data_IF_038889537525
#
_entry.id   IF_038889537525
#
_cell.length_a   1.000
_cell.length_b   1.000
_cell.length_c   1.000
_cell.angle_alpha   90.00
_cell.angle_beta   90.00
_cell.angle_gamma   90.00
#
_symmetry.space_group_name_H-M   'P 1'
#
loop_
_entity.id
_entity.type
_entity.pdbx_description
1 polymer ?
#
# COMPACT_ATOMS: atom_id res chain seq x y z
N UNK A 1 -8.77 -8.58 16.50
CA UNK A 1 -7.79 -7.95 15.93
C UNK A 1 -7.38 -6.58 16.60
N UNK A 2 -6.04 -6.45 17.33
CA UNK A 2 -5.77 -4.71 17.38
C UNK A 2 -5.21 -3.83 16.72
N UNK A 3 -6.19 -2.61 16.63
CA UNK A 3 -5.66 -1.79 15.11
C UNK A 3 -4.34 -1.00 15.77
N UNK A 4 -4.00 -1.54 16.87
CA UNK A 4 -2.86 -0.68 17.30
C UNK A 4 -1.79 -1.89 16.32
N UNK A 5 -1.34 -3.05 16.82
CA UNK A 5 -0.55 -4.38 16.16
C UNK A 5 -0.29 -4.29 14.71
N UNK A 6 -1.31 -3.83 13.73
CA UNK A 6 -2.21 -3.17 12.57
C UNK A 6 -1.41 -2.45 12.01
N UNK A 7 -0.93 -0.98 12.49
CA UNK A 7 -0.45 0.30 12.29
C UNK A 7 1.55 -0.12 12.69
N UNK A 8 1.59 -1.00 13.61
CA UNK A 8 3.49 -0.79 13.88
C UNK A 8 3.74 -2.34 12.72
N UNK A 9 2.97 -3.00 12.09
CA UNK A 9 2.81 -3.99 10.75
C UNK A 9 3.66 -2.82 9.62
N UNK A 10 2.33 -1.86 9.39
CA UNK A 10 2.44 -0.59 8.56
C UNK A 10 3.79 0.01 8.98
N UNK A 11 4.11 0.54 9.92
CA UNK A 11 5.47 1.29 10.10
C UNK A 11 6.47 0.53 9.67
N UNK A 12 6.72 -0.73 10.29
CA UNK A 12 7.81 -1.52 9.69
C UNK A 12 7.73 -1.76 8.21
N UNK A 13 6.96 -1.73 7.72
CA UNK A 13 6.91 -1.94 6.09
C UNK A 13 7.52 -0.94 5.42
N UNK A 14 6.93 -0.08 5.83
CA UNK A 14 7.29 1.42 5.21
C UNK A 14 8.69 2.26 5.84
N UNK A 15 9.70 1.11 7.19
CA UNK A 15 10.89 1.38 7.33
C UNK A 15 11.33 1.02 6.47
N UNK A 16 11.18 -0.37 6.52
CA UNK A 16 11.65 -1.38 5.52
C UNK A 16 11.86 -0.91 3.79
N UNK A 17 11.16 -0.07 3.26
CA UNK A 17 10.79 0.47 1.87
C UNK A 17 11.69 1.48 1.73
N UNK A 18 11.58 2.49 3.37
CA UNK A 18 12.72 3.76 3.00
C UNK A 18 14.02 3.06 3.13
N UNK A 19 14.78 1.93 4.03
CA UNK A 19 15.83 1.67 3.69
C UNK A 19 16.37 1.15 2.58
N UNK A 20 15.77 0.46 2.09
CA UNK A 20 15.38 -0.40 0.60
C UNK A 20 16.03 0.84 -0.70
N UNK A 21 15.29 1.57 -0.45
CA UNK A 21 15.52 2.68 -1.49
C UNK A 21 16.45 3.58 -1.78
N UNK A 22 16.82 3.60 0.12
CA UNK A 22 18.40 4.60 0.69
C UNK A 22 19.04 3.50 0.07
N UNK A 23 19.39 2.63 -0.07
CA UNK A 23 20.38 1.13 -0.46
C UNK A 23 20.52 1.44 -2.08
N UNK A 24 19.26 1.53 -2.43
CA UNK A 24 19.38 1.35 -4.48
C UNK A 24 19.64 2.72 -4.65
N UNK A 25 20.30 3.88 -4.57
CA UNK A 25 20.46 5.14 -4.65
C UNK A 25 21.78 5.11 -5.44
N UNK A 26 22.84 4.07 -4.50
CA UNK A 26 24.07 4.02 -4.69
C UNK A 26 24.29 2.68 -5.56
N UNK A 27 23.28 1.77 -6.25
CA UNK A 27 23.14 0.71 -6.84
C UNK A 27 23.59 0.51 -8.77
N UNK A 28 24.17 -0.56 -9.19
CA UNK A 28 24.10 -0.55 -10.15
C UNK A 28 22.79 -0.47 -10.87
N UNK A 29 22.40 -0.62 -12.25
CA UNK A 29 21.29 -1.04 -12.92
C UNK A 29 20.90 -2.00 -12.80
N UNK A 30 21.76 -2.89 -12.64
CA UNK A 30 21.36 -4.51 -12.61
C UNK A 30 21.06 -4.46 -11.49
N UNK A 31 21.77 -4.36 -10.04
CA UNK A 31 21.10 -4.81 -8.72
C UNK A 31 19.87 -3.74 -8.50
N UNK A 32 19.95 -2.58 -9.36
CA UNK A 32 18.39 -2.26 -9.28
C UNK A 32 17.41 -2.95 -10.05
N UNK A 33 17.58 -3.94 -11.08
CA UNK A 33 16.74 -4.56 -11.67
C UNK A 33 16.36 -5.68 -11.21
N UNK A 34 17.29 -6.66 -10.19
CA UNK A 34 16.39 -7.24 -8.98
C UNK A 34 16.01 -6.96 -7.39
N UNK A 35 15.96 -5.62 -7.55
CA UNK A 35 15.44 -5.36 -6.27
C UNK A 35 14.02 -4.59 -6.85
N UNK A 36 13.84 -4.42 -8.15
CA UNK A 36 12.37 -4.61 -8.67
C UNK A 36 11.60 -5.86 -8.98
N UNK A 37 12.16 -6.81 -9.53
CA UNK A 37 11.55 -8.11 -9.11
C UNK A 37 11.81 -8.32 -7.78
N UNK A 38 12.31 -8.52 -6.72
CA UNK A 38 12.11 -8.71 -5.66
C UNK A 38 11.01 -7.72 -5.20
N UNK A 39 10.54 -6.51 -5.29
CA UNK A 39 9.51 -5.60 -4.89
C UNK A 39 8.14 -5.74 -5.66
N UNK A 40 8.20 -6.38 -7.07
CA UNK A 40 7.02 -7.16 -7.11
C UNK A 40 6.65 -7.88 -6.60
N UNK A 41 7.34 -9.30 -6.25
CA UNK A 41 6.73 -10.11 -5.93
C UNK A 41 6.61 -10.02 -4.30
N UNK A 42 7.63 -9.10 -3.50
CA UNK A 42 6.96 -8.60 -2.63
C UNK A 42 5.32 -7.77 -2.51
N UNK A 43 5.12 -7.21 -3.62
CA UNK A 43 3.94 -6.58 -3.23
C UNK A 43 2.74 -7.65 -4.00
N UNK A 44 2.78 -8.55 -4.44
CA UNK A 44 1.86 -9.51 -5.25
C UNK A 44 1.81 -10.60 -3.71
N UNK A 45 2.60 -10.66 -2.93
CA UNK A 45 2.45 -11.63 -1.83
C UNK A 45 1.19 -10.84 -0.91
N UNK A 46 1.84 -9.09 -0.26
CA UNK A 46 1.03 -8.68 0.36
C UNK A 46 -0.39 -8.60 -0.75
N UNK A 47 -0.68 -8.35 -1.82
CA UNK A 47 -1.94 -8.39 -2.20
C UNK A 47 -2.95 -9.64 -1.63
N UNK A 48 -1.88 -10.64 -1.91
CA UNK A 48 -2.71 -12.39 -1.41
C UNK A 48 -2.94 -12.11 0.40
N UNK A 49 -2.44 -11.98 1.40
CA UNK A 49 -2.15 -11.73 2.74
C UNK A 49 -3.87 -10.85 3.00
N UNK A 50 -3.82 -10.03 1.89
CA UNK A 50 -5.07 -8.67 2.42
C UNK A 50 -6.53 -9.58 2.29
N UNK A 51 -6.63 -10.76 0.96
CA UNK A 51 -7.50 -11.49 1.12
C UNK A 51 -8.08 -12.44 1.61
N UNK A 52 -7.15 -12.75 2.50
CA UNK A 52 -7.06 -14.05 3.24
C UNK A 52 -7.94 -13.33 5.36
N UNK A 53 -7.62 -12.61 5.27
CA UNK A 53 -7.76 -11.71 6.27
C UNK A 53 -9.43 -11.04 6.54
N UNK A 54 -10.36 -11.49 5.39
CA UNK A 54 -11.58 -10.68 5.23
C UNK A 54 -12.90 -11.81 5.29
N UNK A 55 -12.98 -12.16 6.48
CA UNK A 55 -14.24 -13.06 6.68
C UNK A 55 -15.68 -12.66 6.88
N UNK A 56 -16.70 -13.79 6.53
CA UNK A 56 -17.79 -13.68 6.78
C UNK A 56 -18.58 -12.30 6.68
N UNK A 57 -18.42 -11.66 7.68
CA UNK A 57 -19.33 -9.88 8.17
C UNK A 57 -18.91 -8.91 7.15
N UNK A 58 -17.75 -9.25 5.61
CA UNK A 58 -17.40 -7.95 5.60
C UNK A 58 -17.77 -8.23 3.96
N UNK A 59 -18.60 -8.67 3.54
CA UNK A 59 -19.18 -8.31 1.79
C UNK A 59 -19.27 -7.06 1.25
N UNK A 60 -19.69 -5.87 2.06
CA UNK A 60 -19.50 -4.81 1.60
C UNK A 60 -18.18 -4.02 2.05
N UNK A 61 -17.01 -4.34 3.18
CA UNK A 61 -15.98 -4.08 3.16
C UNK A 61 -14.70 -4.73 2.35
N UNK A 62 -15.48 -6.18 2.15
CA UNK A 62 -14.74 -6.90 0.74
C UNK A 62 -14.94 -6.27 -0.61
N UNK A 63 -16.15 -5.76 -0.67
CA UNK A 63 -16.78 -4.96 -2.11
C UNK A 63 -15.40 -3.82 -2.17
N UNK A 64 -15.35 -2.83 -1.05
CA UNK A 64 -14.22 -1.75 -1.12
C UNK A 64 -13.05 -2.22 -1.44
N UNK A 65 -12.95 -3.05 -0.85
CA UNK A 65 -11.50 -3.59 -0.68
C UNK A 65 -11.13 -3.75 -1.94
N UNK A 66 -11.77 -4.87 -2.30
CA UNK A 66 -11.43 -5.40 -4.17
C UNK A 66 -11.71 -4.29 -5.14
N UNK A 67 -12.37 -3.26 -4.95
CA UNK A 67 -11.49 -2.29 -6.03
C UNK A 67 -10.87 -1.47 -5.52
N UNK A 68 -10.35 -1.24 -4.83
CA UNK A 68 -8.74 -0.81 -3.83
C UNK A 68 -8.14 -1.31 -4.61
N UNK A 69 -8.28 -2.42 -4.61
CA UNK A 69 -7.35 -3.91 -4.99
C UNK A 69 -6.81 -3.60 -6.81
N UNK A 70 -8.03 -4.04 -7.36
CA UNK A 70 -8.26 -3.47 -8.61
C UNK A 70 -7.70 -2.22 -9.17
N UNK A 71 -7.67 -1.26 -8.72
CA UNK A 71 -7.36 0.08 -9.14
C UNK A 71 -5.85 0.11 -8.66
N UNK A 72 -5.24 -0.76 -7.83
CA UNK A 72 -3.84 -0.49 -7.22
C UNK A 72 -2.70 -1.78 -8.28
N UNK A 73 -3.62 -3.30 -8.32
CA UNK A 73 -3.02 -3.78 -9.97
C UNK A 73 -2.73 -3.30 -11.08
N UNK A 74 -3.41 -2.46 -11.71
CA UNK A 74 -3.81 -1.61 -12.39
C UNK A 74 -2.72 -0.43 -12.76
N UNK A 75 -1.95 -0.30 -11.56
CA UNK A 75 -1.54 1.22 -11.23
C UNK A 75 0.18 -0.15 -11.27
N UNK A 76 -0.07 -1.11 -10.51
CA UNK A 76 1.44 -1.92 -9.94
C UNK A 76 1.88 -2.51 -12.05
N UNK A 77 0.38 -2.93 -12.81
CA UNK A 77 0.84 -3.38 -13.90
C UNK A 77 1.43 -2.48 -14.91
N UNK A 78 0.83 -0.96 -15.34
CA UNK A 78 1.42 -0.28 -15.95
C UNK A 78 3.04 0.25 -15.26
N UNK A 79 3.18 -0.02 -13.89
CA UNK A 79 4.91 0.51 -13.82
C UNK A 79 5.25 -0.65 -13.66
N UNK A 80 5.09 -1.97 -14.21
CA UNK A 80 5.88 -2.61 -14.57
C UNK A 80 5.96 -2.91 -16.35
N UNK A 81 4.94 -2.66 -16.98
CA UNK A 81 5.15 -2.21 -18.14
C UNK A 81 6.02 -1.38 -18.72
N UNK A 82 5.86 -0.19 -18.12
CA UNK A 82 7.05 1.21 -18.48
C UNK A 82 8.76 0.70 -18.23
N UNK A 83 8.92 -0.34 -16.74
CA UNK A 83 10.29 -0.91 -16.58
C UNK A 83 10.41 -1.61 -17.52
N UNK A 84 9.67 -2.38 -17.92
CA UNK A 84 10.45 -3.50 -19.84
C UNK A 84 10.75 -3.05 -20.41
N UNK A 85 9.70 -1.84 -20.97
CA UNK A 85 9.81 -0.76 -21.88
C UNK A 85 11.24 -0.08 -21.64
N UNK A 86 11.67 0.53 -20.85
CA UNK A 86 13.02 1.43 -20.49
C UNK A 86 14.09 0.40 -20.82
N UNK A 87 14.02 -1.28 -20.68
CA UNK A 87 14.92 -2.62 -20.91
C UNK A 87 15.54 -2.06 -22.12
N UNK A 88 14.60 -1.94 -22.86
CA UNK A 88 14.39 -2.05 -24.24
C UNK A 88 15.25 -0.95 -25.61
N UNK A 89 15.08 0.44 -24.20
CA UNK A 89 15.09 1.86 -25.24
C UNK A 89 16.38 1.92 -25.43
N UNK A 90 16.89 2.38 -26.65
CA UNK A 90 18.23 2.59 -26.96
C UNK A 90 18.81 4.35 -27.19
N UNK A 91 17.84 4.73 -27.28
CA UNK A 91 17.65 6.41 -27.54
C UNK A 91 18.29 7.01 -26.16
N UNK A 92 19.19 7.89 -26.28
CA UNK A 92 18.91 8.39 -24.86
C UNK A 92 18.36 9.62 -24.40
N UNK A 93 17.97 10.53 -25.41
CA UNK A 93 16.62 11.56 -25.31
C UNK A 93 15.49 10.78 -24.79
N UNK A 94 15.07 9.46 -25.61
CA UNK A 94 13.95 9.02 -24.54
C UNK A 94 14.39 8.35 -23.82
N UNK A 95 15.37 7.95 -23.33
CA UNK A 95 15.79 7.12 -22.02
C UNK A 95 16.03 8.64 -20.88
N UNK A 96 15.84 10.11 -21.24
CA UNK A 96 16.32 10.70 -20.05
C UNK A 96 14.94 11.13 -19.98
N UNK A 97 13.95 10.97 -20.84
CA UNK A 97 12.17 11.44 -20.61
C UNK A 97 11.70 10.51 -19.81
N UNK A 98 12.04 9.28 -20.20
CA UNK A 98 11.17 8.11 -19.62
C UNK A 98 11.26 7.90 -17.95
N UNK A 99 13.16 8.27 -18.04
CA UNK A 99 13.72 8.45 -16.39
C UNK A 99 12.45 9.67 -15.73
N UNK A 100 12.62 11.36 -16.42
CA UNK A 100 11.52 12.11 -15.77
C UNK A 100 10.49 11.77 -15.33
N UNK A 101 9.67 11.04 -16.20
CA UNK A 101 8.17 10.21 -16.11
C UNK A 101 8.39 9.39 -14.91
N UNK A 102 9.25 8.56 -14.82
CA UNK A 102 9.19 7.26 -13.36
C UNK A 102 9.57 7.92 -12.52
N UNK A 103 10.46 9.44 -12.32
CA UNK A 103 10.70 9.99 -11.07
C UNK A 103 9.11 10.22 -10.68
N UNK A 104 8.32 11.20 -11.61
CA UNK A 104 6.94 11.69 -11.39
C UNK A 104 6.32 10.48 -11.01
N UNK A 105 5.84 9.25 -11.33
CA UNK A 105 5.25 8.49 -11.21
C UNK A 105 5.72 7.91 -9.55
N UNK A 106 6.86 7.60 -9.70
CA UNK A 106 7.12 7.55 -8.13
C UNK A 106 6.74 8.34 -6.68
N UNK A 107 6.94 9.74 -7.31
CA UNK A 107 6.35 10.89 -6.68
C UNK A 107 5.03 10.63 -6.01
N UNK A 108 4.27 10.12 -7.31
CA UNK A 108 2.75 10.18 -7.03
C UNK A 108 2.32 9.23 -6.26
N UNK A 109 3.19 7.55 -6.01
CA UNK A 109 3.09 6.47 -5.60
C UNK A 109 3.04 6.48 -4.27
N UNK A 110 4.41 7.74 -3.64
CA UNK A 110 4.48 8.27 -2.42
C UNK A 110 3.45 8.67 -1.93
N UNK A 111 3.21 9.76 -2.44
CA UNK A 111 2.12 10.65 -1.98
C UNK A 111 0.47 9.84 -2.27
N UNK A 112 0.17 8.99 -2.65
CA UNK A 112 -0.52 8.19 -2.56
C UNK A 112 -0.73 7.08 -1.10
N UNK A 113 0.33 6.76 -1.29
CA UNK A 113 0.96 5.76 0.31
C UNK A 113 0.78 7.07 1.07
N UNK A 114 1.13 7.72 1.23
CA UNK A 114 1.41 9.16 2.78
C UNK A 114 -0.18 8.74 2.79
N UNK A 115 -1.49 9.71 1.88
CA UNK A 115 -2.74 9.65 1.67
C UNK A 115 -3.59 8.48 2.38
N UNK A 116 -3.05 6.86 2.02
CA UNK A 116 -3.97 6.12 2.20
C UNK A 116 -3.43 5.57 3.62
N UNK A 117 -2.53 5.70 4.41
CA UNK A 117 -1.76 5.51 5.74
C UNK A 117 -2.91 6.81 6.40
N UNK A 118 -2.88 8.07 6.11
CA UNK A 118 -3.83 8.67 6.72
C UNK A 118 -5.34 8.63 7.03
N UNK A 119 -5.77 8.23 5.91
CA UNK A 119 -7.14 7.50 5.43
C UNK A 119 -7.44 6.34 6.54
N UNK A 120 -6.31 5.62 6.40
CA UNK A 120 -6.70 4.33 7.33
C UNK A 120 -6.56 4.83 8.92
N UNK A 121 -5.53 5.87 9.45
CA UNK A 121 -5.35 6.36 10.66
C UNK A 121 -7.20 6.98 11.02
N UNK A 122 -7.68 7.67 9.95
CA UNK A 122 -8.95 7.74 10.20
C UNK A 122 -9.96 6.76 10.36
N UNK A 123 -10.21 5.80 10.07
CA UNK A 123 -11.25 5.26 10.00
C UNK A 123 -10.95 3.95 11.08
N UNK A 124 -9.66 3.71 11.53
CA UNK A 124 -9.00 3.34 13.18
C UNK A 124 -9.96 3.82 13.42
N UNK A 125 -9.97 5.50 13.77
CA UNK A 125 -10.33 6.41 15.28
C UNK A 125 -11.80 6.18 15.13
N UNK A 126 -12.85 6.49 13.85
CA UNK A 126 -13.79 6.11 13.70
C UNK A 126 -14.66 4.51 14.60
N UNK A 127 -14.17 3.59 14.18
CA UNK A 127 -14.10 2.15 14.81
C UNK A 127 -14.28 1.69 15.96
N UNK A 128 -12.69 3.09 16.64
CA UNK A 128 -12.89 2.82 18.28
C UNK A 128 -13.94 4.32 18.89
N UNK A 129 -13.92 5.41 17.96
CA UNK A 129 -15.25 5.77 18.76
C UNK A 129 -17.31 5.04 18.10
N UNK A 130 -17.11 3.92 17.73
CA UNK A 130 -17.76 3.33 17.67
C UNK A 130 -18.31 2.10 18.29
N UNK A 131 -17.44 2.02 18.91
CA UNK A 131 -16.91 0.40 19.86
C UNK A 131 -17.30 1.31 21.52
N UNK A 132 -16.35 2.65 21.60
CA UNK A 132 -16.55 3.57 22.89
C UNK A 132 -18.06 3.67 22.88
N UNK A 133 -18.96 3.89 21.71
CA UNK A 133 -20.49 4.44 22.12
C UNK A 133 -21.11 3.39 22.55
N UNK A 134 -21.38 2.11 21.77
CA UNK A 134 -21.56 0.56 21.94
C UNK A 134 -21.71 0.12 23.34
N UNK A 135 -20.29 0.39 24.36
CA UNK A 135 -20.50 0.06 25.43
C UNK A 135 -21.08 0.56 26.21
N UNK A 136 -20.85 2.42 25.94
CA UNK A 136 -21.43 3.29 26.82
C UNK A 136 -23.45 3.04 26.83
N UNK A 137 -23.90 2.51 25.61
CA UNK A 137 -25.14 2.02 24.98
C UNK A 137 -25.61 0.79 26.23
N UNK A 138 -24.47 -0.36 25.64
CA UNK A 138 -24.66 -1.48 26.68
C UNK A 138 -24.88 -1.40 28.67
N UNK A 139 -24.20 -0.27 28.68
CA UNK A 139 -24.45 0.56 30.42
C UNK A 139 -25.25 0.90 30.30
N UNK A 140 -25.93 1.81 29.59
CA UNK A 140 -26.94 2.49 29.62
C UNK A 140 -28.02 1.45 29.81
N UNK A 141 -28.64 0.39 29.26
CA UNK A 141 -29.17 -0.66 29.03
C UNK A 141 -29.73 -1.64 29.92
N UNK A 142 -28.14 -1.57 30.56
CA UNK A 142 -28.06 -2.59 32.46
C UNK A 142 -28.57 -1.63 33.05
N UNK A 143 -28.67 -0.57 33.36
CA UNK A 143 -28.99 0.55 34.18
C UNK A 143 -30.89 1.16 34.22
N UNK A 144 -31.03 0.64 33.10
CA UNK A 144 -32.40 1.14 32.64
C UNK A 144 -33.27 0.16 33.85
N UNK A 145 -34.01 1.11 34.79
CA UNK A 145 -34.88 0.18 35.73
C UNK A 145 -36.24 -0.50 35.39
#
# INVERSE_FOLDING_TARGET
MDLSTRFEDLEKRTSAALTSVKSAATESRDQLRERIDQAQADLDLAGKDAEQKAGETAARAQSKWAQMRADATAKMDDAKAKIDKRNTQLDAKMAANDADWAEADAIDAIDYAQWAVENARLVALDALDARVYADERARAAENAP
#
